data_IF_473831187369
#
_entry.id   IF_473831187369
#
_cell.length_a   1.000
_cell.length_b   1.000
_cell.length_c   1.000
_cell.angle_alpha   90.00
_cell.angle_beta   90.00
_cell.angle_gamma   90.00
#
_symmetry.space_group_name_H-M   'P 1'
#
loop_
_entity.id
_entity.type
_entity.pdbx_description
1 polymer ?
#
# COMPACT_ATOMS: atom_id res chain seq x y z
N UNK A 1 23.27 -6.19 -0.63
CA UNK A 1 22.38 -6.89 -0.34
C UNK A 1 21.44 -5.80 -0.79
N UNK A 2 20.98 -5.67 -1.32
CA UNK A 2 20.49 -4.75 -1.24
C UNK A 2 18.53 -5.29 -1.09
N UNK A 3 18.74 -5.63 0.13
CA UNK A 3 17.42 -5.82 0.73
C UNK A 3 16.23 -4.66 0.20
N UNK A 4 15.67 -4.92 -0.41
CA UNK A 4 14.74 -3.77 -0.74
C UNK A 4 13.75 -3.60 0.72
N UNK A 5 13.75 -2.49 1.26
CA UNK A 5 13.17 -2.58 2.24
C UNK A 5 11.43 -2.09 1.91
N UNK A 6 11.09 -3.50 2.11
CA UNK A 6 9.19 -2.92 0.94
C UNK A 6 8.29 -2.41 2.16
N UNK A 7 8.75 -3.32 3.50
CA UNK A 7 7.55 -2.62 4.04
C UNK A 7 8.10 -1.06 4.97
N UNK A 8 9.78 -0.38 4.78
CA UNK A 8 9.45 1.29 4.77
C UNK A 8 9.12 1.77 4.15
N UNK A 9 9.01 1.69 2.56
CA UNK A 9 8.35 2.48 1.89
C UNK A 9 7.30 2.19 1.59
N UNK A 10 6.44 1.25 1.99
CA UNK A 10 4.78 1.19 2.25
C UNK A 10 4.15 2.12 3.02
N UNK A 11 4.78 2.17 4.11
CA UNK A 11 4.69 2.64 5.23
C UNK A 11 4.96 4.47 4.95
N UNK A 12 5.83 4.68 3.87
CA UNK A 12 6.36 6.14 3.06
C UNK A 12 5.36 7.00 2.31
N UNK A 13 5.04 5.90 1.32
CA UNK A 13 4.05 5.81 0.67
C UNK A 13 2.32 6.20 1.10
N UNK A 14 2.36 5.64 2.26
CA UNK A 14 0.77 5.79 2.86
C UNK A 14 0.83 6.73 3.75
N UNK A 15 1.54 7.06 4.05
CA UNK A 15 2.15 8.05 5.05
C UNK A 15 1.90 9.39 4.27
N UNK A 16 2.49 9.87 3.07
CA UNK A 16 2.23 10.99 2.30
C UNK A 16 0.79 10.59 2.17
N UNK A 17 0.17 9.56 1.33
CA UNK A 17 -1.00 9.58 0.41
C UNK A 17 -2.07 10.05 2.06
N UNK A 18 -2.15 9.45 3.28
CA UNK A 18 -3.33 9.43 3.85
C UNK A 18 -2.76 10.51 4.73
N UNK A 19 -1.67 11.19 4.95
CA UNK A 19 -1.24 12.03 5.33
C UNK A 19 -1.49 11.85 7.35
N UNK A 20 -1.37 10.81 7.53
CA UNK A 20 -1.01 10.80 8.66
C UNK A 20 -0.23 8.97 9.20
N UNK A 21 0.54 9.08 10.19
CA UNK A 21 1.09 8.19 10.12
C UNK A 21 1.04 6.89 11.38
N UNK A 22 -0.41 7.18 11.41
CA UNK A 22 -1.58 5.90 12.19
C UNK A 22 -1.32 4.24 11.62
N UNK A 23 -0.69 4.98 10.20
CA UNK A 23 -0.08 3.75 9.33
C UNK A 23 0.78 2.90 9.49
N UNK A 24 1.82 3.34 10.86
CA UNK A 24 2.53 2.93 11.03
C UNK A 24 2.65 2.36 11.91
N UNK A 25 1.69 1.98 13.17
CA UNK A 25 1.02 1.63 14.28
C UNK A 25 0.64 0.13 14.30
N UNK A 26 -0.54 0.95 13.59
CA UNK A 26 -1.92 -0.38 12.91
C UNK A 26 -1.56 -0.52 11.54
N UNK A 27 -1.13 -1.62 11.31
CA UNK A 27 -0.91 -2.35 10.28
C UNK A 27 -2.16 -3.00 9.42
N UNK A 28 -2.70 -3.47 11.10
CA UNK A 28 -4.07 -4.47 10.42
C UNK A 28 -5.28 -3.65 10.54
N UNK A 29 -5.38 -2.40 10.50
CA UNK A 29 -6.84 -2.27 10.44
C UNK A 29 -6.86 -1.58 9.08
N UNK A 30 -8.33 -1.88 8.65
CA UNK A 30 -8.90 -1.93 7.29
C UNK A 30 -8.89 0.15 6.90
N UNK A 31 -7.76 0.57 6.22
CA UNK A 31 -7.87 1.64 5.82
C UNK A 31 -8.46 2.22 5.28
N UNK A 32 -9.54 1.55 4.39
CA UNK A 32 -10.59 2.10 4.12
C UNK A 32 -12.21 2.38 4.89
N UNK A 33 -11.95 1.82 5.67
CA UNK A 33 -13.28 2.12 6.59
C UNK A 33 -12.45 3.09 7.94
N UNK A 34 -10.98 2.78 8.28
CA UNK A 34 -10.82 4.09 9.02
C UNK A 34 -10.31 5.55 8.48
N UNK A 35 -11.22 5.49 6.70
CA UNK A 35 -11.09 6.75 6.27
C UNK A 35 -9.69 7.23 6.23
N UNK A 36 -8.41 6.61 5.93
CA UNK A 36 -7.35 6.88 5.81
C UNK A 36 -6.72 6.59 4.51
N UNK A 37 -7.55 5.59 3.69
CA UNK A 37 -7.65 5.41 2.41
C UNK A 37 -8.85 5.54 1.37
N UNK A 38 -8.95 6.14 -0.16
CA UNK A 38 -9.92 6.16 -0.60
C UNK A 38 -10.30 5.34 -1.89
N UNK A 39 -10.97 5.41 -2.60
CA UNK A 39 -10.22 4.87 -4.50
C UNK A 39 -9.44 5.88 -4.89
N UNK A 40 -9.22 6.98 -4.57
CA UNK A 40 -8.70 7.99 -5.15
C UNK A 40 -7.06 7.56 -4.94
N UNK A 41 -7.14 7.98 -3.51
CA UNK A 41 -5.66 7.15 -3.02
C UNK A 41 -5.26 5.83 -3.00
N UNK A 42 -6.16 4.87 -3.61
CA UNK A 42 -5.45 3.28 -4.05
C UNK A 42 -4.89 3.95 -5.38
N UNK A 43 -5.83 4.34 -5.91
CA UNK A 43 -4.83 4.54 -7.38
C UNK A 43 -3.38 5.24 -7.31
N UNK A 44 -3.54 6.00 -6.69
CA UNK A 44 -2.67 6.81 -6.16
C UNK A 44 -1.37 5.94 -5.54
N UNK A 45 -1.78 4.99 -4.63
CA UNK A 45 -0.45 4.47 -4.22
C UNK A 45 -0.46 3.13 -5.20
N UNK A 46 -1.09 2.35 -6.25
CA UNK A 46 -0.94 1.68 -7.50
C UNK A 46 0.41 2.60 -8.02
N UNK A 47 -0.03 3.54 -8.15
CA UNK A 47 1.18 4.35 -8.66
C UNK A 47 2.21 4.66 -8.47
N UNK A 48 2.17 5.01 -7.19
CA UNK A 48 3.72 4.86 -6.36
C UNK A 48 4.04 3.09 -6.30
N UNK A 49 3.29 2.39 -6.10
CA UNK A 49 3.65 0.96 -5.99
C UNK A 49 5.17 0.97 -7.59
N UNK A 50 3.69 1.05 -8.84
CA UNK A 50 4.54 1.09 -9.78
C UNK A 50 5.69 1.20 -10.25
N UNK A 51 5.94 3.01 -9.87
CA UNK A 51 7.15 3.75 -9.59
C UNK A 51 8.63 3.61 -9.22
N UNK A 52 7.73 3.13 -7.58
CA UNK A 52 8.95 2.60 -7.17
C UNK A 52 10.01 1.24 -6.50
N UNK A 53 8.65 0.80 -6.99
CA UNK A 53 9.40 -1.24 -7.05
C UNK A 53 9.19 -1.89 -8.56
N UNK A 54 8.67 -1.04 -9.56
CA UNK A 54 8.33 -1.67 -10.94
C UNK A 54 7.54 -2.80 -10.80
N UNK A 55 6.75 -2.62 -10.30
CA UNK A 55 5.77 -3.43 -10.24
C UNK A 55 4.30 -3.11 -10.49
N UNK A 56 3.78 -3.68 -11.54
CA UNK A 56 2.36 -3.18 -12.32
C UNK A 56 1.47 -4.21 -11.77
N UNK A 57 0.56 -3.24 -10.73
CA UNK A 57 -0.80 -3.98 -9.90
C UNK A 57 -2.13 -3.42 -10.49
N UNK A 58 -3.00 -3.71 -11.52
CA UNK A 58 -4.20 -3.43 -12.00
C UNK A 58 -4.64 -3.22 -10.68
N UNK A 59 -5.55 -2.10 -10.77
CA UNK A 59 -6.78 -2.26 -9.77
C UNK A 59 -7.91 -3.17 -10.16
N UNK A 60 -8.19 -3.62 -11.11
CA UNK A 60 -8.91 -4.84 -11.54
C UNK A 60 -8.27 -6.21 -11.01
N UNK A 61 -7.03 -6.20 -11.10
CA UNK A 61 -6.14 -7.18 -10.65
C UNK A 61 -6.68 -8.05 -8.72
N UNK A 62 -7.08 -6.89 -8.20
CA UNK A 62 -6.97 -6.99 -6.26
C UNK A 62 -7.87 -6.24 -5.86
N UNK A 63 -8.54 -6.80 -4.94
CA UNK A 63 -10.45 -6.76 -4.80
C UNK A 63 -9.54 -5.87 -3.30
N UNK A 64 -10.47 -4.86 -3.34
CA UNK A 64 -10.31 -3.71 -2.24
C UNK A 64 -9.62 -5.03 -0.90
N UNK A 65 -10.88 -5.61 -0.11
CA UNK A 65 -10.22 -6.78 0.83
C UNK A 65 -8.65 -7.32 0.85
N UNK A 66 -8.32 -7.19 -0.57
CA UNK A 66 -6.71 -7.79 -0.44
C UNK A 66 -5.69 -6.73 -0.51
N UNK A 67 -6.32 -5.48 -0.39
CA UNK A 67 -5.53 -4.30 -0.21
C UNK A 67 -5.96 -3.59 0.79
N UNK A 68 -6.62 -3.83 1.56
CA UNK A 68 -6.98 -2.98 2.94
C UNK A 68 -6.40 -2.95 3.90
N UNK A 69 -5.39 -3.21 4.50
CA UNK A 69 -4.41 -3.00 5.25
C UNK A 69 -3.21 -2.82 4.58
N UNK A 70 -1.97 -2.41 5.55
CA UNK A 70 -1.02 -2.01 5.45
C UNK A 70 -0.38 -3.55 4.86
N UNK A 71 -0.51 -4.66 5.53
CA UNK A 71 0.10 -5.76 5.61
C UNK A 71 -0.30 -6.17 4.46
N UNK A 72 -1.62 -6.49 3.97
CA UNK A 72 -1.94 -6.88 2.55
C UNK A 72 -1.05 -6.17 1.68
N UNK A 73 -1.48 -5.13 1.40
CA UNK A 73 -0.79 -4.33 0.75
C UNK A 73 0.93 -4.74 0.23
N UNK A 74 1.66 -4.92 1.80
CA UNK A 74 2.62 -5.07 1.13
C UNK A 74 2.76 -6.93 0.64
N UNK A 75 1.94 -7.33 0.69
CA UNK A 75 1.97 -8.82 0.63
C UNK A 75 1.36 -8.97 -0.74
N UNK A 76 0.54 -8.07 -1.33
CA UNK A 76 0.39 -7.85 -2.75
C UNK A 76 1.86 -7.27 -3.93
N UNK A 77 2.83 -6.95 -3.27
CA UNK A 77 3.86 -6.38 -3.86
C UNK A 77 4.92 -7.69 -3.84
N UNK A 78 4.71 -8.08 -2.75
CA UNK A 78 5.68 -8.94 -2.69
C UNK A 78 5.64 -10.64 -3.42
N UNK A 79 4.60 -10.73 -3.29
CA UNK A 79 4.25 -12.02 -4.90
C UNK A 79 4.53 -11.26 -6.14
N UNK A 80 4.17 -10.20 -5.92
CA UNK A 80 4.78 -9.91 -7.59
C UNK A 80 6.36 -9.60 -7.89
N UNK A 81 7.46 -9.92 -6.77
CA UNK A 81 8.62 -9.05 -7.18
C UNK A 81 9.19 -10.26 -7.28
#
# INVERSE_FOLDING_TARGET
MATVNIEEKVLGMLEDICDDDAVREERDIDLFDAGLLDSMAAIELLVAIEEDFGVQIALTAVDRDEMNTVNKIIHQIEVRL
#
